data_IF_277330693179
#
_entry.id   IF_277330693179
#
_cell.length_a   1.000
_cell.length_b   1.000
_cell.length_c   1.000
_cell.angle_alpha   90.00
_cell.angle_beta   90.00
_cell.angle_gamma   90.00
#
_symmetry.space_group_name_H-M   'P 1'
#
loop_
_entity.id
_entity.type
_entity.pdbx_description
1 polymer ?
#
# COMPACT_ATOMS: atom_id res chain seq x y z
N UNK A 1 27.81 -15.13 -6.13
CA UNK A 1 27.95 -13.18 -6.17
C UNK A 1 26.49 -12.72 -6.99
N UNK A 2 25.84 -12.02 -5.77
CA UNK A 2 24.57 -11.33 -6.63
C UNK A 2 24.79 -10.77 -7.97
N UNK A 3 24.41 -10.88 -9.01
CA UNK A 3 24.48 -9.82 -10.35
C UNK A 3 23.37 -9.24 -10.71
N UNK A 4 22.52 -8.16 -9.29
CA UNK A 4 21.61 -6.89 -9.34
C UNK A 4 22.08 -5.84 -9.80
N UNK A 5 21.52 -5.29 -10.79
CA UNK A 5 22.42 -4.35 -12.05
C UNK A 5 21.53 -2.97 -10.89
N UNK A 6 21.22 -2.85 -10.36
CA UNK A 6 20.17 -2.09 -9.04
C UNK A 6 20.29 -2.25 -7.98
N UNK A 7 20.60 -1.00 -7.12
CA UNK A 7 21.88 -0.92 -5.80
C UNK A 7 20.63 -1.07 -4.95
N UNK A 8 19.40 -0.36 -5.54
CA UNK A 8 18.36 0.23 -4.44
C UNK A 8 17.51 -1.56 -4.16
N UNK A 9 16.41 -1.17 -3.12
CA UNK A 9 15.00 -2.68 -2.87
C UNK A 9 14.45 -2.09 -4.00
N UNK A 10 13.69 -1.27 -4.77
CA UNK A 10 12.58 -1.25 -5.24
C UNK A 10 13.14 -1.73 -6.56
N UNK A 11 12.55 -2.52 -7.32
CA UNK A 11 13.70 -3.21 -8.98
C UNK A 11 12.88 -3.38 -9.64
N UNK A 12 11.47 -3.22 -9.27
CA UNK A 12 10.21 -3.48 -10.34
C UNK A 12 10.10 -2.29 -11.19
N UNK A 13 10.46 -2.49 -12.75
CA UNK A 13 10.25 -1.76 -13.67
C UNK A 13 9.29 -0.54 -13.69
N UNK A 14 8.05 -1.56 -13.85
CA UNK A 14 6.95 -0.70 -13.94
C UNK A 14 6.37 0.18 -12.95
N UNK A 15 6.45 0.09 -11.26
CA UNK A 15 6.54 -0.05 -10.16
C UNK A 15 7.63 1.54 -10.07
N UNK A 16 8.68 1.31 -10.72
CA UNK A 16 9.55 2.39 -10.43
C UNK A 16 9.39 3.56 -11.37
N UNK A 17 8.60 3.44 -12.66
CA UNK A 17 8.24 3.99 -13.65
C UNK A 17 6.73 5.20 -12.96
N UNK A 18 6.25 4.48 -12.41
CA UNK A 18 4.70 5.00 -12.11
C UNK A 18 5.41 6.25 -10.47
N UNK A 19 6.08 5.53 -10.27
CA UNK A 19 6.51 6.39 -9.11
C UNK A 19 7.56 7.76 -9.11
N UNK A 20 8.08 7.15 -10.03
CA UNK A 20 8.97 8.27 -10.88
C UNK A 20 8.44 9.93 -11.18
N UNK A 21 7.21 9.07 -11.77
CA UNK A 21 6.60 10.44 -12.87
C UNK A 21 5.59 10.72 -11.70
N UNK A 22 5.23 10.00 -10.44
CA UNK A 22 4.46 10.90 -9.23
C UNK A 22 4.94 11.85 -8.41
N UNK A 23 3.82 12.41 -7.95
CA UNK A 23 5.06 13.53 -7.05
C UNK A 23 4.12 13.87 -6.29
N UNK A 24 3.94 15.00 -5.10
CA UNK A 24 3.42 15.15 -3.41
C UNK A 24 1.71 14.96 -3.50
N UNK A 25 1.16 14.63 -2.59
CA UNK A 25 -0.07 14.42 -2.67
C UNK A 25 -0.60 12.71 -3.50
N UNK A 26 0.33 12.40 -4.51
CA UNK A 26 -0.35 11.18 -5.34
C UNK A 26 -0.34 10.03 -4.18
N UNK A 27 -1.64 9.09 -4.50
CA UNK A 27 -1.63 8.04 -3.81
C UNK A 27 -1.30 6.23 -4.66
N UNK A 28 -0.89 5.65 -2.92
CA UNK A 28 -0.46 4.24 -4.23
C UNK A 28 -1.26 3.40 -2.90
N UNK A 29 -2.29 2.81 -3.68
CA UNK A 29 -2.98 1.82 -2.29
C UNK A 29 -1.65 -0.04 -2.76
N UNK A 30 -1.68 -0.45 -2.03
CA UNK A 30 -1.12 -1.75 -1.48
C UNK A 30 -2.36 -2.93 -1.36
N UNK A 31 -2.73 -3.23 -2.13
CA UNK A 31 -4.58 -4.51 -1.87
C UNK A 31 -4.12 -5.49 -1.49
N UNK A 32 -4.71 -5.91 -0.94
CA UNK A 32 -4.79 -7.46 -0.72
C UNK A 32 -4.87 -8.69 -1.40
N UNK A 33 -5.46 -9.76 -1.24
CA UNK A 33 -5.65 -10.78 -2.59
C UNK A 33 -7.26 -10.59 -2.35
N UNK A 34 -7.77 -9.84 -1.46
CA UNK A 34 -9.41 -9.76 -1.72
C UNK A 34 -10.23 -8.56 -2.09
N UNK A 35 -9.22 -7.52 -1.95
CA UNK A 35 -9.63 -6.22 -2.92
C UNK A 35 -9.75 -6.27 -4.23
N UNK A 36 -11.03 -5.70 -4.11
CA UNK A 36 -11.98 -5.68 -5.94
C UNK A 36 -10.81 -4.19 -6.76
N UNK A 37 -9.71 -4.57 -7.36
CA UNK A 37 -8.76 -3.80 -7.22
C UNK A 37 -9.45 -3.09 -9.25
N UNK A 38 -10.24 -4.09 -9.58
CA UNK A 38 -10.75 -4.74 -11.05
C UNK A 38 -11.51 -3.35 -10.86
N UNK A 39 -12.14 -2.80 -9.70
CA UNK A 39 -13.82 -1.89 -10.06
C UNK A 39 -13.50 -0.91 -9.07
N UNK A 40 -12.60 -0.68 -8.23
CA UNK A 40 -12.45 0.58 -7.23
C UNK A 40 -10.66 0.97 -7.00
N UNK A 41 -10.77 1.79 -8.09
CA UNK A 41 -9.54 2.45 -8.59
C UNK A 41 -9.84 3.65 -9.13
N UNK A 42 -9.08 5.09 -8.94
CA UNK A 42 -8.93 6.30 -9.24
C UNK A 42 -9.05 6.32 -11.10
N UNK A 43 -9.74 7.34 -11.43
CA UNK A 43 -9.43 7.56 -12.99
C UNK A 43 -7.65 7.37 -13.54
N UNK A 44 -6.42 7.81 -12.50
CA UNK A 44 -5.45 8.21 -13.31
C UNK A 44 -4.36 6.56 -12.67
N UNK A 45 -5.43 5.19 -11.76
CA UNK A 45 -4.47 4.82 -11.61
C UNK A 45 -4.20 3.35 -12.31
N UNK A 46 -2.89 2.77 -12.30
CA UNK A 46 -3.19 1.92 -12.85
C UNK A 46 -2.31 1.24 -12.11
N UNK A 47 -2.72 -0.32 -12.55
CA UNK A 47 -2.56 -1.83 -11.63
C UNK A 47 -1.69 -2.94 -11.85
N UNK A 48 -0.98 -3.14 -11.05
CA UNK A 48 0.48 -3.84 -11.26
C UNK A 48 0.24 -4.93 -10.52
N UNK A 49 0.08 -5.92 -11.09
CA UNK A 49 -0.20 -7.46 -10.37
C UNK A 49 0.91 -8.19 -9.70
N UNK A 50 0.85 -8.69 -8.80
CA UNK A 50 2.24 -9.21 -8.13
C UNK A 50 1.66 -10.24 -7.35
N UNK A 51 0.74 -10.95 -7.55
CA UNK A 51 -0.46 -11.88 -6.75
C UNK A 51 0.02 -13.42 -7.98
N UNK A 52 0.94 -14.17 -7.21
CA UNK A 52 1.19 -15.45 -7.83
C UNK A 52 0.40 -16.44 -7.27
N UNK A 53 0.41 -16.67 -5.76
CA UNK A 53 -0.37 -17.42 -4.85
C UNK A 53 -0.50 -17.07 -3.85
N UNK A 54 -1.98 -17.47 -3.39
CA UNK A 54 -1.99 -17.08 -1.87
C UNK A 54 -0.88 -16.81 -0.44
N UNK A 55 -0.54 -15.80 -0.17
CA UNK A 55 0.59 -15.50 0.10
C UNK A 55 1.62 -14.47 -0.64
N UNK A 56 1.55 -15.10 -1.47
CA UNK A 56 2.75 -13.98 -2.39
C UNK A 56 2.32 -13.57 -3.48
N UNK A 57 2.95 -12.20 -3.44
CA UNK A 57 3.58 -11.46 -2.29
C UNK A 57 2.62 -11.01 -1.63
N UNK A 58 3.23 -10.78 -0.55
CA UNK A 58 2.02 -9.75 0.61
C UNK A 58 2.24 -8.05 1.05
N UNK A 59 1.29 -8.33 1.53
CA UNK A 59 1.42 -6.55 1.64
C UNK A 59 2.51 -5.74 2.37
N UNK A 60 2.75 -6.68 3.03
CA UNK A 60 3.96 -6.44 4.18
C UNK A 60 4.95 -6.33 3.16
N UNK A 61 5.76 -7.53 2.79
CA UNK A 61 6.58 -7.10 1.45
C UNK A 61 6.43 -5.85 0.49
N UNK A 62 5.36 -5.58 -0.12
CA UNK A 62 5.48 -4.18 -0.61
C UNK A 62 5.19 -2.86 0.54
N UNK A 63 5.03 -2.49 1.56
CA UNK A 63 4.94 -1.77 2.43
C UNK A 63 6.76 -1.81 2.48
N UNK A 64 7.49 -2.44 2.98
CA UNK A 64 8.34 -2.63 3.69
C UNK A 64 10.02 -2.24 2.28
N UNK A 65 9.51 -2.46 0.99
CA UNK A 65 10.15 -1.71 -0.31
C UNK A 65 9.67 -0.49 -0.47
N UNK A 66 8.58 -0.36 -0.41
CA UNK A 66 8.06 1.05 -0.95
C UNK A 66 8.53 2.02 0.07
N UNK A 67 8.26 1.91 1.49
CA UNK A 67 9.18 2.54 2.07
C UNK A 67 10.36 3.08 2.61
N UNK A 68 10.88 2.59 1.62
CA UNK A 68 12.84 2.74 1.16
C UNK A 68 12.68 3.43 -0.30
N UNK A 69 11.86 3.85 -1.13
CA UNK A 69 11.67 4.13 -1.98
C UNK A 69 11.23 5.54 -2.40
N UNK A 70 10.05 6.12 -1.27
CA UNK A 70 9.52 7.59 -1.59
C UNK A 70 9.02 7.66 -0.02
N UNK A 71 9.09 9.09 0.39
CA UNK A 71 8.68 8.95 0.96
C UNK A 71 6.93 9.62 0.93
N UNK A 72 6.94 9.12 2.38
CA UNK A 72 5.23 9.30 2.79
C UNK A 72 4.72 9.92 3.69
N UNK A 73 3.88 10.97 3.47
CA UNK A 73 3.13 11.84 4.70
C UNK A 73 1.53 11.14 5.42
N UNK A 74 1.03 10.34 4.73
CA UNK A 74 0.20 9.74 5.51
C UNK A 74 -0.17 7.65 5.26
N UNK A 75 -0.47 7.14 5.91
CA UNK A 75 -0.11 5.77 5.80
C UNK A 75 -1.88 5.44 6.65
N UNK A 76 -3.27 5.00 5.67
CA UNK A 76 -4.02 4.16 6.34
C UNK A 76 -4.90 2.99 5.97
N UNK A 77 -5.12 2.07 6.89
CA UNK A 77 -5.51 1.46 6.86
C UNK A 77 -7.37 1.35 6.53
N UNK A 78 -7.79 0.53 6.36
CA UNK A 78 -9.41 0.70 5.75
C UNK A 78 -10.12 0.05 7.34
N UNK A 79 -10.71 1.28 7.77
CA UNK A 79 -11.02 1.08 9.46
C UNK A 79 -11.95 0.21 8.95
N UNK A 80 -12.58 -0.98 10.17
CA UNK A 80 -13.71 -1.93 10.55
C UNK A 80 -14.60 -1.63 11.05
N UNK A 81 -16.16 -1.84 10.09
CA UNK A 81 -17.27 -1.36 10.22
C UNK A 81 -17.31 -2.54 11.56
N UNK A 82 -18.34 -2.03 12.86
CA UNK A 82 -18.53 -3.05 13.55
C UNK A 82 -19.61 -4.17 13.04
N UNK A 83 -20.52 -4.04 12.52
CA UNK A 83 -21.04 -4.81 11.98
C UNK A 83 -20.60 -5.55 10.21
N UNK A 84 -19.59 -5.48 10.26
CA UNK A 84 -18.96 -5.96 9.46
C UNK A 84 -18.87 -7.65 9.38
N UNK A 85 -19.49 -8.47 8.37
CA UNK A 85 -19.47 -10.18 8.22
C UNK A 85 -18.02 -10.71 8.79
N UNK A 86 -17.22 -9.72 8.75
CA UNK A 86 -15.51 -10.40 8.65
C UNK A 86 -14.73 -9.37 9.51
N UNK A 87 -15.42 -8.69 10.92
CA UNK A 87 -14.92 -7.64 11.78
C UNK A 87 -14.48 -8.61 12.50
N UNK A 88 -13.04 -8.17 12.73
CA UNK A 88 -12.38 -9.22 14.22
C UNK A 88 -12.50 -8.40 15.54
N UNK A 89 -12.48 -9.26 16.60
CA UNK A 89 -12.60 -8.88 17.79
C UNK A 89 -11.67 -7.86 18.61
N UNK A 90 -10.83 -7.38 17.92
CA UNK A 90 -9.47 -6.16 17.87
C UNK A 90 -8.92 -5.98 16.90
N UNK A 91 -7.73 -5.39 16.54
CA UNK A 91 -6.87 -5.08 15.47
C UNK A 91 -6.63 -6.37 14.54
N UNK A 92 -6.99 -6.57 13.58
CA UNK A 92 -6.20 -7.15 12.55
C UNK A 92 -4.72 -7.34 12.78
N UNK A 93 -3.69 -8.67 13.40
CA UNK A 93 -2.89 -8.75 13.58
C UNK A 93 -1.19 -8.03 12.34
N UNK A 94 -2.27 -8.43 11.61
CA UNK A 94 -1.38 -7.10 10.34
C UNK A 94 -0.65 -6.42 10.63
N UNK A 95 -1.32 -5.53 11.09
CA UNK A 95 -1.46 -3.58 11.47
C UNK A 95 -0.35 -3.34 12.54
N UNK A 96 0.19 -4.60 13.70
CA UNK A 96 0.86 -4.71 14.23
C UNK A 96 2.25 -4.92 13.56
N UNK A 97 2.50 -6.01 12.13
CA UNK A 97 3.65 -5.83 11.44
C UNK A 97 4.18 -4.67 10.72
N UNK A 98 2.92 -4.01 10.36
CA UNK A 98 2.87 -2.45 9.26
C UNK A 98 3.48 -1.90 10.69
N UNK A 99 3.39 -1.82 11.49
CA UNK A 99 3.48 -0.14 12.74
C UNK A 99 5.21 -0.78 12.91
N UNK A 100 5.43 -2.29 12.88
CA UNK A 100 7.07 -2.49 13.21
C UNK A 100 7.72 -2.08 11.91
N UNK A 101 7.46 -2.33 10.29
CA UNK A 101 8.33 -2.22 9.41
C UNK A 101 8.07 -0.62 9.12
N UNK A 102 7.30 0.31 9.71
CA UNK A 102 6.87 1.59 9.78
C UNK A 102 8.26 2.21 10.67
N UNK A 103 8.23 1.72 11.98
CA UNK A 103 9.68 2.09 12.73
C UNK A 103 11.32 1.71 12.00
N UNK A 104 10.92 0.62 11.97
CA UNK A 104 11.88 0.07 11.14
C UNK A 104 12.72 1.17 9.92
N UNK A 105 11.62 1.46 9.01
CA UNK A 105 11.66 2.53 7.99
C UNK A 105 12.39 3.99 8.49
N UNK A 106 12.62 4.18 9.72
CA UNK A 106 13.13 5.53 9.79
C UNK A 106 12.58 6.75 9.04
N UNK A 107 11.15 6.73 8.71
CA UNK A 107 9.90 7.86 8.67
C UNK A 107 9.39 7.82 9.60
N UNK A 108 8.99 9.17 10.13
CA UNK A 108 8.34 9.49 11.04
C UNK A 108 6.80 9.39 10.69
N UNK A 109 6.45 8.23 10.66
CA UNK A 109 4.69 7.84 10.25
C UNK A 109 4.05 7.69 10.96
N UNK A 110 2.74 7.37 11.04
CA UNK A 110 1.78 6.92 11.63
C UNK A 110 1.13 5.89 11.09
N UNK A 111 0.17 4.82 11.56
CA UNK A 111 -0.59 4.20 10.99
C UNK A 111 -2.14 4.10 11.14
N UNK A 112 -2.81 4.97 10.61
CA UNK A 112 -4.07 5.66 10.82
C UNK A 112 -5.16 5.15 10.24
N UNK A 113 -6.18 4.37 10.68
CA UNK A 113 -7.87 3.94 10.45
C UNK A 113 -8.19 4.42 9.61
N UNK A 114 -9.01 4.83 8.60
CA UNK A 114 -9.80 5.61 8.43
C UNK A 114 -11.25 5.03 8.04
N UNK A 115 -12.67 5.38 7.30
CA UNK A 115 -13.55 4.50 7.55
C UNK A 115 -13.66 4.01 6.18
N UNK A 116 -14.24 2.68 5.84
CA UNK A 116 -14.51 2.07 4.61
C UNK A 116 -14.71 2.86 3.77
N UNK A 117 -15.16 3.56 3.85
CA UNK A 117 -16.11 4.33 2.76
C UNK A 117 -15.18 6.10 2.37
N UNK A 118 -14.53 6.04 3.24
CA UNK A 118 -13.75 7.14 3.24
C UNK A 118 -12.52 6.68 2.79
N UNK A 119 -12.01 5.40 2.95
CA UNK A 119 -11.09 4.67 2.14
C UNK A 119 -11.29 4.04 0.85
N UNK A 120 -12.34 3.98 0.64
CA UNK A 120 -12.78 3.78 -0.74
C UNK A 120 -12.79 5.07 -1.96
N UNK A 121 -13.31 6.33 -0.84
CA UNK A 121 -13.69 7.49 -2.10
C UNK A 121 -12.23 8.04 -2.17
N UNK A 122 -10.83 8.14 -1.05
CA UNK A 122 -10.08 8.11 -1.51
C UNK A 122 -8.99 7.28 -2.64
N UNK A 123 -9.34 6.27 -2.80
CA UNK A 123 -9.19 5.50 -3.85
C UNK A 123 -9.55 5.57 -5.24
N UNK A 124 -10.84 6.43 -4.83
CA UNK A 124 -11.53 6.74 -5.93
C UNK A 124 -11.22 8.10 -6.62
N UNK A 125 -10.02 8.83 -6.29
CA UNK A 125 -9.72 10.27 -6.43
C UNK A 125 -9.03 10.44 -7.27
N UNK A 126 -8.91 11.17 -8.03
CA UNK A 126 -8.28 11.59 -9.54
C UNK A 126 -6.04 11.61 -9.30
N UNK A 127 -6.13 11.71 -7.48
CA UNK A 127 -4.75 11.59 -7.14
C UNK A 127 -3.86 9.77 -7.19
N UNK A 128 -5.13 8.80 -7.18
CA UNK A 128 -4.73 7.61 -6.99
C UNK A 128 -3.97 7.34 -8.28
N UNK A 129 -2.49 6.78 -8.21
CA UNK A 129 -2.06 6.93 -9.03
C UNK A 129 -1.27 5.13 -9.90
N UNK A 130 -1.32 4.29 -8.62
CA UNK A 130 -0.92 2.93 -8.61
C UNK A 130 -1.72 2.20 -7.69
N UNK A 131 -1.98 1.39 -8.09
CA UNK A 131 -2.80 -0.17 -6.71
C UNK A 131 -1.52 -0.86 -7.39
N UNK A 132 -1.32 -1.48 -6.57
CA UNK A 132 -0.26 -3.21 -6.28
C UNK A 132 -1.00 -3.95 -5.84
N UNK A 133 -1.44 -4.80 -6.45
CA UNK A 133 -2.58 -6.16 -6.19
C UNK A 133 -1.59 -7.14 -5.53
N UNK A 134 -1.86 -7.42 -4.57
CA UNK A 134 -0.78 -8.89 -4.04
C UNK A 134 -1.61 -9.80 -3.75
N UNK A 135 -1.04 -10.61 -3.49
CA UNK A 135 -1.80 -12.24 -3.20
C UNK A 135 -2.35 -11.99 -1.20
N UNK A 136 -2.13 -11.39 -0.63
CA UNK A 136 -2.32 -11.37 1.19
C UNK A 136 -3.35 -11.88 1.30
N UNK A 137 -3.30 -12.96 1.93
CA UNK A 137 -4.42 -13.28 3.02
C UNK A 137 -5.43 -13.06 3.99
N UNK A 138 -4.73 -11.49 4.10
CA UNK A 138 -4.59 -11.54 5.76
C UNK A 138 -5.89 -10.42 5.81
N UNK A 139 -7.03 -10.64 6.34
CA UNK A 139 -7.94 -9.57 6.42
C UNK A 139 -7.66 -8.37 6.52
N UNK A 140 -8.16 -7.09 5.92
CA UNK A 140 -8.16 -6.01 6.63
C UNK A 140 -6.85 -5.17 6.31
N UNK A 141 -6.16 -5.94 5.20
CA UNK A 141 -4.15 -5.73 4.82
C UNK A 141 -4.32 -4.37 4.41
N UNK A 142 -5.17 -4.05 3.14
CA UNK A 142 -5.35 -2.90 2.56
C UNK A 142 -4.51 -1.85 3.29
N UNK A 143 -3.15 -1.43 2.37
CA UNK A 143 -2.72 0.34 2.39
C UNK A 143 -3.13 1.38 1.60
N UNK A 144 -3.22 2.61 2.14
CA UNK A 144 -3.28 3.96 1.12
C UNK A 144 -2.48 4.75 1.24
N UNK A 145 -1.10 4.83 0.76
CA UNK A 145 0.09 6.00 1.17
C UNK A 145 -0.35 6.97 -0.03
N UNK A 146 -0.22 7.65 1.03
CA UNK A 146 0.23 9.26 0.29
C UNK A 146 1.92 9.77 0.13
N UNK A 147 1.70 10.05 -0.80
CA UNK A 147 3.51 10.64 -1.35
C UNK A 147 3.66 12.09 -0.59
N UNK A 148 4.71 12.05 0.33
CA UNK A 148 5.48 13.11 0.47
C UNK A 148 5.98 14.05 -0.43
N UNK A 149 6.94 14.48 0.46
CA UNK A 149 7.86 15.68 -0.51
C UNK A 149 9.46 15.08 -0.18
N UNK A 150 10.19 14.69 -1.16
CA UNK A 150 11.60 14.80 -1.20
C UNK A 150 11.94 16.30 -0.64
N UNK A 151 13.12 16.60 0.53
CA UNK A 151 13.37 17.93 1.00
C UNK A 151 14.82 17.87 0.56
N UNK A 152 15.35 16.66 0.05
CA UNK A 152 17.04 16.76 -0.09
C UNK A 152 17.70 15.74 -1.23
#
# INVERSE_FOLDING_TARGET
MSRIMLKHQLTHPEISAILARAGHHAKVLIADGNYPASTKRGPNAEVISLNLCPGVVTCSQVLRTLLTAIPVDALNTMGIPSDDPYASAGPPPVWAEYQQIIAESGQSLELVPISKWDFYDAVGSPDHVLTIQTADSALWANLLLTMGCRTK
#
